data_IF_513264983551
#
_entry.id   IF_513264983551
#
_cell.length_a   1.000
_cell.length_b   1.000
_cell.length_c   1.000
_cell.angle_alpha   90.00
_cell.angle_beta   90.00
_cell.angle_gamma   90.00
#
_symmetry.space_group_name_H-M   'P 1'
#
loop_
_entity.id
_entity.type
_entity.pdbx_description
1 polymer ?
#
# COMPACT_ATOMS: atom_id res chain seq x y z
N UNK A 1 10.21 -10.96 -6.65
CA UNK A 1 9.38 -10.13 -7.17
C UNK A 1 9.49 -8.70 -6.62
N UNK A 2 9.21 -7.99 -7.17
CA UNK A 2 9.55 -6.69 -7.32
C UNK A 2 8.05 -5.68 -7.57
N UNK A 3 7.94 -4.44 -6.78
CA UNK A 3 6.41 -3.83 -6.89
C UNK A 3 7.39 -2.16 -7.41
N UNK A 4 6.53 -1.74 -8.33
CA UNK A 4 6.76 -0.42 -8.57
C UNK A 4 5.45 0.28 -8.81
N UNK A 5 5.36 1.36 -8.02
CA UNK A 5 3.95 2.64 -7.31
C UNK A 5 4.11 3.13 -9.01
N UNK A 6 2.80 2.92 -9.84
CA UNK A 6 2.46 3.77 -10.67
C UNK A 6 1.58 5.21 -10.01
N UNK A 7 0.89 5.11 -9.26
CA UNK A 7 0.32 6.08 -9.26
C UNK A 7 -0.61 6.29 -7.97
N UNK A 8 -0.79 7.11 -6.46
CA UNK A 8 -1.79 7.34 -5.78
C UNK A 8 -2.38 8.61 -6.05
N UNK A 9 -3.79 8.36 -6.22
CA UNK A 9 -4.84 9.05 -6.14
C UNK A 9 -5.73 9.52 -5.22
N UNK A 10 -6.07 10.33 -4.57
CA UNK A 10 -7.20 10.48 -3.52
C UNK A 10 -8.35 10.52 -4.35
N UNK A 11 -9.05 9.49 -3.92
CA UNK A 11 -10.83 9.22 -4.55
C UNK A 11 -11.30 10.03 -3.31
N UNK A 12 -10.95 10.11 -2.25
CA UNK A 12 -11.84 11.16 -0.67
C UNK A 12 -11.13 11.32 -0.20
N UNK A 13 -11.32 11.90 1.45
CA UNK A 13 -9.98 12.65 1.84
C UNK A 13 -9.67 11.19 2.51
N UNK A 14 -10.31 10.14 2.47
CA UNK A 14 -9.90 9.13 4.00
C UNK A 14 -9.48 7.45 2.56
N UNK A 15 -9.54 7.73 1.25
CA UNK A 15 -9.90 6.49 0.53
C UNK A 15 -8.54 6.54 -0.65
N UNK A 16 -8.01 6.03 -0.77
CA UNK A 16 -6.79 6.35 -1.48
C UNK A 16 -6.89 5.12 -2.78
N UNK A 17 -6.60 5.32 -4.35
CA UNK A 17 -6.36 4.48 -5.28
C UNK A 17 -5.06 4.39 -5.48
N UNK A 18 -4.21 3.49 -5.21
CA UNK A 18 -3.00 3.39 -5.68
C UNK A 18 -3.06 1.86 -6.71
N UNK A 19 -2.07 2.28 -8.26
CA UNK A 19 -2.07 1.44 -9.19
C UNK A 19 -0.42 1.23 -9.03
N UNK A 20 -0.28 -0.08 -9.48
CA UNK A 20 1.18 -0.31 -8.98
C UNK A 20 2.02 -1.63 -10.13
N UNK A 21 2.83 -1.67 -10.52
CA UNK A 21 3.42 -2.82 -11.13
C UNK A 21 3.68 -3.79 -10.58
N UNK A 22 3.62 -5.08 -11.07
CA UNK A 22 3.97 -6.59 -10.26
C UNK A 22 4.83 -7.18 -11.89
N UNK A 23 6.16 -7.25 -11.37
CA UNK A 23 7.28 -8.57 -11.73
C UNK A 23 7.34 -9.50 -10.87
N UNK A 24 6.78 -10.73 -11.24
CA UNK A 24 6.99 -12.00 -10.47
C UNK A 24 8.64 -12.43 -11.00
N UNK A 25 9.57 -12.97 -9.93
CA UNK A 25 10.44 -13.34 -10.61
C UNK A 25 10.70 -14.75 -10.37
N UNK A 26 11.43 -16.25 -11.20
CA UNK A 26 11.49 -17.30 -10.94
C UNK A 26 13.39 -17.46 -9.84
N UNK A 27 13.15 -18.59 -9.12
CA UNK A 27 14.66 -18.36 -8.72
C UNK A 27 16.00 -18.21 -9.41
N UNK A 28 15.99 -18.17 -10.63
CA UNK A 28 17.04 -17.83 -11.86
C UNK A 28 16.86 -16.75 -12.20
N UNK A 29 15.67 -15.69 -11.51
CA UNK A 29 15.85 -14.31 -12.13
C UNK A 29 14.96 -14.16 -13.25
N UNK A 30 14.47 -14.81 -13.76
CA UNK A 30 13.56 -14.75 -14.98
C UNK A 30 12.47 -14.36 -14.52
N UNK A 31 11.26 -14.09 -15.71
CA UNK A 31 9.96 -13.41 -15.20
C UNK A 31 9.17 -14.65 -15.60
N UNK A 32 8.29 -14.75 -14.30
CA UNK A 32 7.55 -16.13 -14.71
C UNK A 32 6.49 -15.66 -15.10
N UNK A 33 5.85 -14.07 -15.42
CA UNK A 33 4.66 -13.73 -16.53
C UNK A 33 4.91 -12.46 -16.75
N UNK A 34 4.41 -12.01 -17.77
CA UNK A 34 4.42 -10.49 -18.06
C UNK A 34 4.12 -9.60 -16.94
N UNK A 35 4.99 -8.56 -16.54
CA UNK A 35 4.25 -7.75 -15.42
C UNK A 35 2.64 -7.31 -15.72
N UNK A 36 2.27 -7.04 -14.80
CA UNK A 36 0.78 -6.56 -14.76
C UNK A 36 0.31 -6.07 -13.83
N UNK A 37 -0.71 -5.20 -14.29
CA UNK A 37 -0.82 -4.02 -13.05
C UNK A 37 -1.93 -4.17 -11.96
N UNK A 38 -1.82 -3.85 -11.00
CA UNK A 38 -3.01 -3.92 -10.08
C UNK A 38 -2.88 -2.62 -9.68
N UNK A 39 -4.53 -2.62 -8.88
CA UNK A 39 -5.18 -1.28 -8.63
C UNK A 39 -5.55 -1.95 -7.12
N UNK A 40 -5.12 -0.70 -5.70
CA UNK A 40 -6.17 -1.02 -4.56
C UNK A 40 -7.10 0.23 -4.36
N UNK A 41 -7.90 0.09 -3.89
CA UNK A 41 -8.67 1.12 -3.06
C UNK A 41 -8.13 0.77 -1.73
N UNK A 42 -7.52 1.77 -0.64
CA UNK A 42 -7.09 1.99 0.34
C UNK A 42 -7.97 2.72 0.83
N UNK A 43 -8.71 2.68 2.29
CA UNK A 43 -9.42 3.42 3.32
C UNK A 43 -8.05 3.64 4.39
N UNK A 44 -7.80 4.76 4.60
CA UNK A 44 -6.99 5.40 5.90
C UNK A 44 -7.38 5.91 6.75
N UNK A 45 -6.98 6.30 8.17
CA UNK A 45 -7.27 7.26 9.20
C UNK A 45 -5.95 7.45 10.01
N UNK A 46 -6.30 8.84 10.94
CA UNK A 46 -5.13 9.02 11.80
C UNK A 46 -5.34 8.45 12.88
N UNK A 47 -4.61 7.88 14.14
CA UNK A 47 -4.78 7.69 14.97
C UNK A 47 -3.92 9.00 15.80
N UNK A 48 -4.52 9.29 16.46
CA UNK A 48 -3.97 10.34 17.37
C UNK A 48 -2.96 9.81 18.63
N UNK A 49 -2.07 10.44 18.85
CA UNK A 49 -0.78 9.76 19.86
C UNK A 49 -1.88 10.04 21.13
N UNK A 50 -1.57 9.13 22.20
CA UNK A 50 -2.14 9.43 23.14
C UNK A 50 -1.36 9.09 24.45
N UNK A 51 -1.94 8.62 25.94
CA UNK A 51 -0.44 8.49 27.07
C UNK A 51 -0.21 7.07 27.35
N UNK A 52 -1.08 6.25 26.44
CA UNK A 52 -0.61 4.83 25.97
C UNK A 52 -0.09 4.78 24.99
N UNK A 53 0.60 5.90 24.23
CA UNK A 53 1.00 5.05 22.84
C UNK A 53 2.72 5.43 22.96
N UNK A 54 3.00 3.99 23.40
CA UNK A 54 4.30 3.86 23.30
C UNK A 54 5.37 5.10 22.14
N UNK A 55 7.07 5.28 22.61
CA UNK A 55 8.27 5.66 22.16
C UNK A 55 8.13 5.20 20.64
N UNK A 56 8.01 3.68 20.78
CA UNK A 56 8.89 2.37 19.62
C UNK A 56 7.23 2.82 18.55
N UNK A 57 6.37 3.05 18.97
CA UNK A 57 5.02 2.93 18.35
C UNK A 57 5.17 4.38 17.41
N UNK A 58 5.61 5.55 18.00
CA UNK A 58 5.87 6.95 17.26
C UNK A 58 6.91 6.73 16.42
N UNK A 59 8.33 5.98 16.86
CA UNK A 59 8.97 6.01 15.87
C UNK A 59 9.02 5.12 14.85
N UNK A 60 8.16 4.22 14.99
CA UNK A 60 7.80 3.49 13.73
C UNK A 60 6.92 3.88 12.89
N UNK A 61 5.71 4.59 13.20
CA UNK A 61 4.74 5.66 12.53
C UNK A 61 4.57 6.93 13.10
N UNK A 62 5.50 7.69 12.68
CA UNK A 62 5.54 9.16 13.78
C UNK A 62 4.13 9.91 13.07
N UNK A 63 3.64 9.87 11.92
CA UNK A 63 2.01 10.23 11.57
C UNK A 63 0.82 9.44 11.93
N UNK A 64 1.07 8.39 12.69
CA UNK A 64 0.22 7.53 12.90
C UNK A 64 -1.08 7.56 11.93
N UNK A 65 -0.36 7.21 10.62
CA UNK A 65 -1.06 6.67 9.69
C UNK A 65 -1.65 5.07 9.82
N UNK A 66 -3.30 4.88 9.72
CA UNK A 66 -3.29 3.32 9.66
C UNK A 66 -4.36 2.77 8.60
N UNK A 67 -4.37 1.97 7.67
CA UNK A 67 -5.18 1.67 6.97
C UNK A 67 -6.39 1.08 8.14
N UNK A 68 -7.28 1.75 7.17
CA UNK A 68 -9.05 1.27 7.81
C UNK A 68 -9.42 -0.47 7.36
N UNK A 69 -9.36 0.27 5.98
CA UNK A 69 -9.71 -1.31 5.25
C UNK A 69 -8.83 -0.85 3.49
N UNK A 70 -8.82 -1.99 2.82
CA UNK A 70 -8.54 -2.21 1.62
C UNK A 70 -9.27 -3.65 0.77
N UNK A 71 -8.88 -2.83 -0.25
CA UNK A 71 -9.40 -3.74 -1.69
C UNK A 71 -8.43 -3.97 -2.76
N UNK A 72 -8.09 -5.44 -3.45
CA UNK A 72 -7.57 -4.87 -4.85
C UNK A 72 -7.51 -5.90 -5.54
N UNK A 73 -7.29 -5.54 -7.16
CA UNK A 73 -7.29 -6.89 -8.11
C UNK A 73 -6.44 -6.51 -9.06
N UNK A 74 -5.90 -7.36 -9.57
CA UNK A 74 -5.03 -7.26 -11.17
C UNK A 74 -6.14 -6.77 -12.03
N UNK A 75 -5.15 -5.58 -12.94
CA UNK A 75 -6.25 -4.32 -13.96
C UNK A 75 -6.59 -5.62 -15.12
N UNK A 76 -7.82 -5.70 -15.64
CA UNK A 76 -7.83 -6.22 -16.77
C UNK A 76 -7.23 -5.76 -18.12
#
# INVERSE_FOLDING_TARGET
>A
MSIEIISVIPQSPETWQVDWLEKVYDRQGHLTEPPFKMRALLRVYNKPTTQSTTEEQIRNNPLGIYIQDFSWSKQT
#
